data_IF_935331509359
#
_entry.id   IF_935331509359
#
_cell.length_a   1.000
_cell.length_b   1.000
_cell.length_c   1.000
_cell.angle_alpha   90.00
_cell.angle_beta   90.00
_cell.angle_gamma   90.00
#
_symmetry.space_group_name_H-M   'P 1'
#
loop_
_entity.id
_entity.type
_entity.pdbx_description
1 polymer ?
#
# COMPACT_ATOMS: atom_id res chain seq x y z
N UNK A 1 2.01 -26.84 -16.91
CA UNK A 1 3.20 -27.35 -15.63
C UNK A 1 4.97 -26.59 -16.18
N UNK A 2 5.00 -25.27 -15.14
CA UNK A 2 6.49 -25.02 -15.84
C UNK A 2 7.43 -25.67 -15.41
N UNK A 3 8.59 -26.01 -16.21
CA UNK A 3 9.12 -26.27 -16.02
C UNK A 3 10.31 -26.16 -14.84
N UNK A 4 10.07 -26.85 -13.33
CA UNK A 4 11.62 -26.47 -12.36
C UNK A 4 12.59 -26.61 -12.62
N UNK A 5 13.20 -25.22 -13.28
CA UNK A 5 14.02 -25.49 -13.71
C UNK A 5 15.48 -24.98 -13.00
N UNK A 6 16.30 -26.58 -12.08
CA UNK A 6 16.48 -26.48 -10.78
C UNK A 6 18.07 -25.42 -11.11
N UNK A 7 18.50 -24.63 -11.64
CA UNK A 7 19.64 -23.80 -11.91
C UNK A 7 19.77 -22.90 -10.53
N UNK A 8 20.55 -23.19 -10.24
CA UNK A 8 21.41 -22.09 -8.93
C UNK A 8 21.95 -20.98 -9.23
N UNK A 9 21.96 -20.79 -10.60
CA UNK A 9 22.57 -19.33 -10.97
C UNK A 9 21.40 -18.78 -12.05
N UNK A 10 21.13 -17.39 -12.02
CA UNK A 10 20.48 -17.16 -12.53
C UNK A 10 21.61 -15.24 -12.82
N UNK A 11 21.63 -14.79 -14.60
CA UNK A 11 22.04 -13.23 -14.78
C UNK A 11 21.54 -12.31 -13.65
N UNK A 12 20.07 -11.98 -13.71
CA UNK A 12 19.20 -11.33 -12.60
C UNK A 12 18.82 -11.99 -11.82
N UNK A 13 18.62 -11.72 -10.47
CA UNK A 13 17.55 -12.03 -9.38
C UNK A 13 16.89 -10.50 -8.76
N UNK A 14 15.80 -10.69 -9.27
CA UNK A 14 14.64 -10.00 -8.49
C UNK A 14 14.20 -10.45 -7.56
N UNK A 15 14.23 -9.72 -6.07
CA UNK A 15 13.62 -10.08 -4.78
C UNK A 15 12.48 -9.09 -4.83
N UNK A 16 11.15 -10.37 -4.56
CA UNK A 16 10.02 -9.55 -4.36
C UNK A 16 9.40 -9.34 -5.90
N UNK A 17 7.99 -10.42 -5.72
CA UNK A 17 6.99 -9.93 -7.30
C UNK A 17 5.92 -9.03 -6.99
N UNK A 18 6.11 -7.61 -6.24
CA UNK A 18 5.42 -6.73 -6.23
C UNK A 18 5.53 -5.61 -7.06
N UNK A 19 5.01 -4.54 -7.36
CA UNK A 19 4.82 -3.83 -8.68
C UNK A 19 5.77 -3.75 -8.98
N UNK A 20 6.85 -2.89 -8.43
CA UNK A 20 8.08 -2.78 -9.08
C UNK A 20 8.75 -3.90 -9.67
N UNK A 21 8.83 -5.34 -9.37
CA UNK A 21 9.48 -5.94 -9.31
C UNK A 21 8.87 -7.16 -10.62
N UNK A 22 7.78 -6.94 -10.34
CA UNK A 22 7.01 -7.52 -11.97
C UNK A 22 7.05 -6.69 -13.21
N UNK A 23 7.76 -5.19 -12.97
CA UNK A 23 7.86 -4.65 -14.15
C UNK A 23 9.76 -4.86 -14.87
N UNK A 24 10.12 -5.04 -13.60
CA UNK A 24 11.54 -5.03 -13.83
C UNK A 24 11.72 -6.31 -14.43
N UNK A 25 11.53 -7.72 -13.84
CA UNK A 25 11.32 -8.51 -14.30
C UNK A 25 11.14 -9.23 -15.60
N UNK A 26 9.79 -8.26 -16.08
CA UNK A 26 9.22 -8.20 -17.66
C UNK A 26 10.19 -8.04 -18.38
N UNK A 27 10.43 -6.55 -17.95
CA UNK A 27 11.75 -5.72 -18.87
C UNK A 27 12.85 -6.39 -19.19
N UNK A 28 13.40 -7.05 -18.59
CA UNK A 28 14.58 -7.89 -18.32
C UNK A 28 14.12 -8.87 -19.36
N UNK A 29 13.44 -9.78 -19.36
CA UNK A 29 13.06 -10.65 -20.36
C UNK A 29 12.72 -10.21 -21.22
N UNK A 30 12.20 -9.26 -21.88
CA UNK A 30 11.71 -8.52 -23.11
C UNK A 30 12.77 -7.85 -23.52
N UNK A 31 14.17 -7.52 -23.44
CA UNK A 31 15.41 -6.91 -23.88
C UNK A 31 16.13 -8.19 -23.96
N UNK A 32 15.74 -9.34 -23.37
CA UNK A 32 16.85 -10.58 -23.63
C UNK A 32 18.04 -10.34 -23.22
N UNK A 33 17.83 -9.78 -22.13
CA UNK A 33 19.95 -9.29 -21.68
C UNK A 33 20.16 -10.10 -20.66
N UNK A 34 19.44 -11.64 -20.47
CA UNK A 34 19.79 -12.91 -20.07
C UNK A 34 18.93 -13.62 -19.02
N UNK A 35 19.05 -14.41 -18.24
CA UNK A 35 18.31 -15.20 -17.62
C UNK A 35 17.71 -14.23 -16.05
N UNK A 36 16.47 -14.50 -15.96
CA UNK A 36 16.11 -13.64 -14.81
C UNK A 36 15.21 -14.97 -13.43
N UNK A 37 15.84 -14.31 -12.34
CA UNK A 37 14.92 -15.31 -11.42
C UNK A 37 14.20 -14.05 -10.51
N UNK A 38 12.83 -14.10 -10.56
CA UNK A 38 11.92 -13.58 -9.58
C UNK A 38 11.60 -14.25 -8.61
N UNK A 39 12.30 -13.61 -7.21
CA UNK A 39 11.68 -14.57 -5.70
C UNK A 39 10.25 -13.58 -5.37
N UNK A 40 8.92 -14.50 -5.17
CA UNK A 40 7.91 -14.09 -3.84
C UNK A 40 7.60 -14.90 -3.04
N UNK A 41 7.55 -13.86 -1.56
CA UNK A 41 7.13 -14.70 -0.45
C UNK A 41 5.71 -15.48 -0.65
N UNK A 42 5.06 -14.45 -1.38
CA UNK A 42 3.23 -14.79 -1.48
C UNK A 42 3.35 -15.98 -2.37
N UNK A 43 1.72 -16.28 -2.55
CA UNK A 43 1.80 -17.22 -3.87
C UNK A 43 1.13 -16.57 -4.91
N UNK A 44 1.47 -17.42 -6.03
CA UNK A 44 0.70 -16.99 -7.22
C UNK A 44 -0.79 -16.19 -7.36
N UNK A 45 -1.34 -15.37 -7.91
CA UNK A 45 -2.65 -14.65 -8.09
C UNK A 45 -3.65 -15.45 -8.81
N UNK A 46 -3.59 -16.41 -9.44
CA UNK A 46 -4.65 -17.27 -9.67
C UNK A 46 -4.90 -18.14 -8.77
N UNK A 47 -4.11 -18.41 -7.16
CA UNK A 47 -4.43 -19.38 -6.20
C UNK A 47 -5.46 -18.43 -5.47
N UNK A 48 -5.40 -17.08 -5.75
CA UNK A 48 -6.23 -16.37 -5.08
C UNK A 48 -7.25 -15.25 -5.84
N UNK A 49 -8.26 -15.46 -6.15
CA UNK A 49 -9.17 -14.78 -7.86
C UNK A 49 -9.23 -13.34 -7.58
N UNK A 50 -9.42 -13.34 -6.15
CA UNK A 50 -9.66 -11.59 -5.65
C UNK A 50 -8.68 -10.74 -5.74
N UNK A 51 -7.57 -11.05 -6.13
CA UNK A 51 -6.63 -10.38 -6.66
C UNK A 51 -6.19 -9.99 -7.88
N UNK A 52 -7.10 -10.62 -8.39
CA UNK A 52 -7.19 -10.59 -10.24
C UNK A 52 -8.59 -9.66 -10.42
N UNK A 53 -9.96 -9.70 -9.70
CA UNK A 53 -10.71 -9.40 -9.96
C UNK A 53 -10.49 -7.81 -9.82
N UNK A 54 -11.71 -7.24 -9.91
CA UNK A 54 -11.00 -5.60 -10.00
C UNK A 54 -12.55 -5.43 -8.76
N UNK A 55 -13.23 -6.36 -8.49
CA UNK A 55 -14.23 -6.23 -7.14
C UNK A 55 -13.65 -7.07 -6.06
N UNK A 56 -12.58 -7.60 -6.35
CA UNK A 56 -11.85 -8.21 -5.43
C UNK A 56 -10.97 -7.57 -3.97
N UNK A 57 -11.09 -6.29 -4.77
CA UNK A 57 -9.72 -5.58 -3.31
C UNK A 57 -10.52 -5.74 -1.69
N UNK A 58 -11.72 -5.91 -2.12
CA UNK A 58 -12.41 -6.18 -0.28
C UNK A 58 -11.97 -7.27 -0.05
N UNK A 59 -12.31 -8.19 -0.92
CA UNK A 59 -11.94 -9.62 -0.37
C UNK A 59 -10.45 -10.30 -0.13
N UNK A 60 -9.56 -9.45 -0.77
CA UNK A 60 -8.13 -9.36 -0.78
C UNK A 60 -7.95 -9.26 0.56
N UNK A 61 -8.55 -7.99 0.97
CA UNK A 61 -8.16 -7.25 1.81
C UNK A 61 -8.02 -8.01 3.42
N UNK A 62 -9.22 -8.97 3.21
CA UNK A 62 -9.64 -9.82 4.62
C UNK A 62 -8.95 -10.99 4.37
N UNK A 63 -8.34 -11.60 3.53
CA UNK A 63 -7.61 -12.56 3.47
C UNK A 63 -6.20 -12.66 3.81
N UNK A 64 -5.83 -13.78 4.87
CA UNK A 64 -4.64 -13.99 5.33
C UNK A 64 -3.40 -14.44 4.28
N UNK A 65 -4.15 -15.15 3.55
CA UNK A 65 -2.97 -15.96 2.22
C UNK A 65 -2.30 -14.92 1.31
N UNK A 66 -3.14 -13.51 1.16
CA UNK A 66 -2.10 -12.53 0.34
C UNK A 66 -2.15 -11.14 1.47
N UNK A 67 -2.22 -11.01 2.66
CA UNK A 67 -1.77 -10.18 3.59
C UNK A 67 -0.28 -10.45 4.41
N UNK A 68 0.49 -9.75 4.24
CA UNK A 68 1.56 -9.63 5.50
C UNK A 68 1.05 -8.85 6.45
N UNK A 69 0.63 -9.24 7.82
CA UNK A 69 -0.26 -8.88 8.79
C UNK A 69 1.50 -8.09 9.34
N UNK A 70 1.11 -7.23 9.86
CA UNK A 70 2.71 -6.06 10.52
C UNK A 70 2.07 -4.93 11.63
N UNK A 71 2.40 -5.03 12.62
CA UNK A 71 2.26 -3.37 13.43
C UNK A 71 3.07 -2.78 13.58
N UNK A 72 3.13 -1.43 14.04
CA UNK A 72 4.05 -0.49 14.31
C UNK A 72 4.51 -1.01 15.95
N UNK A 73 5.50 -0.39 16.45
CA UNK A 73 5.44 -0.44 18.02
C UNK A 73 4.80 0.69 18.62
N UNK A 74 4.19 0.43 19.63
CA UNK A 74 3.88 1.72 20.51
C UNK A 74 4.27 2.98 19.64
N UNK A 75 2.74 3.64 19.79
CA UNK A 75 3.08 5.08 19.57
C UNK A 75 2.40 6.07 20.10
N UNK A 76 3.43 6.71 20.62
CA UNK A 76 3.01 7.51 22.53
C UNK A 76 2.18 8.77 21.68
N UNK A 77 1.94 9.52 20.96
CA UNK A 77 1.45 10.61 20.51
C UNK A 77 -0.29 9.75 20.28
N UNK A 78 -0.53 8.64 19.82
CA UNK A 78 -1.85 7.76 19.76
C UNK A 78 -2.24 6.78 20.80
N UNK A 79 -1.77 7.54 22.12
CA UNK A 79 -2.10 6.81 23.66
C UNK A 79 -1.68 5.49 22.98
N UNK A 80 0.07 5.30 23.16
CA UNK A 80 0.10 3.94 22.96
C UNK A 80 -0.16 2.52 21.99
N UNK A 81 -1.16 3.47 20.81
CA UNK A 81 -1.42 2.40 20.26
C UNK A 81 -0.76 2.12 19.41
N UNK A 82 -0.80 0.22 18.78
CA UNK A 82 0.05 -0.30 17.45
C UNK A 82 -0.84 0.39 16.84
N UNK A 83 -0.49 0.93 15.26
CA UNK A 83 -0.92 0.72 14.01
C UNK A 83 -0.87 -0.41 13.16
N UNK A 84 -1.87 -0.82 12.56
CA UNK A 84 -1.29 -1.57 11.65
C UNK A 84 -0.48 -1.45 9.94
N UNK A 85 0.41 -1.59 9.96
CA UNK A 85 1.41 -1.78 8.46
C UNK A 85 1.43 -3.32 7.54
N UNK A 86 0.03 -3.27 7.73
CA UNK A 86 -0.39 -4.66 6.40
C UNK A 86 0.27 -4.37 4.93
N UNK A 87 1.00 -5.09 4.11
CA UNK A 87 1.39 -5.30 2.82
C UNK A 87 0.44 -6.25 2.38
N UNK A 88 0.40 -6.14 0.52
CA UNK A 88 0.17 -7.61 0.04
C UNK A 88 1.45 -8.71 -0.29
N UNK A 89 1.14 -9.72 -0.02
CA UNK A 89 2.03 -10.86 0.06
C UNK A 89 1.17 -11.80 -1.25
N UNK A 90 1.86 -11.80 -2.24
CA UNK A 90 1.39 -12.35 -3.69
C UNK A 90 1.65 -11.79 -4.44
N UNK A 91 1.83 -12.23 -5.96
CA UNK A 91 2.75 -11.92 -7.27
C UNK A 91 1.39 -10.58 -7.80
N UNK A 92 2.19 -9.64 -7.74
CA UNK A 92 1.65 -8.21 -8.07
C UNK A 92 1.40 -7.38 -6.46
N UNK A 93 1.81 -8.03 -5.83
CA UNK A 93 2.48 -7.28 -4.17
C UNK A 93 1.36 -6.68 -3.81
N UNK A 94 1.65 -5.52 -2.77
CA UNK A 94 0.06 -4.70 -3.06
C UNK A 94 -0.52 -4.23 -4.05
N UNK A 95 0.04 -3.60 -5.05
CA UNK A 95 -1.26 -3.93 -6.29
C UNK A 95 -2.12 -4.64 -6.66
N UNK A 96 -1.83 -5.87 -6.11
CA UNK A 96 -2.88 -6.88 -6.37
C UNK A 96 -4.04 -6.89 -5.20
N UNK A 97 -3.96 -5.97 -4.12
CA UNK A 97 -4.79 -6.17 -3.28
C UNK A 97 -5.31 -4.90 -2.65
N UNK A 98 -4.73 -3.46 -3.11
CA UNK A 98 -4.83 -2.47 -3.00
C UNK A 98 -6.42 -1.64 -3.81
N UNK A 99 -7.04 -0.59 -3.61
CA UNK A 99 -8.09 0.09 -4.22
C UNK A 99 -8.02 0.78 -5.68
N UNK A 100 -7.29 -0.31 -6.23
CA UNK A 100 -6.82 0.40 -7.60
C UNK A 100 -6.79 1.56 -7.91
N UNK A 101 -6.99 2.62 -6.67
CA UNK A 101 -6.87 3.84 -7.16
C UNK A 101 -5.45 4.01 -7.81
N UNK A 102 -5.46 4.99 -9.21
CA UNK A 102 -4.16 5.55 -9.69
C UNK A 102 -4.40 6.83 -9.51
N UNK A 103 -3.36 7.53 -9.25
CA UNK A 103 -2.48 8.58 -9.27
C UNK A 103 -1.60 9.04 -9.69
N UNK A 104 -1.14 10.12 -10.48
CA UNK A 104 0.59 10.40 -10.64
C UNK A 104 0.73 11.44 -9.62
N UNK A 105 -0.25 11.95 -8.82
CA UNK A 105 0.53 12.84 -7.76
C UNK A 105 0.45 14.19 -8.29
N UNK A 106 0.61 15.26 -7.53
CA UNK A 106 1.39 16.82 -7.71
C UNK A 106 2.61 17.03 -8.54
N UNK A 107 2.53 17.46 -9.74
CA UNK A 107 3.88 18.15 -10.26
C UNK A 107 4.65 18.41 -9.23
N UNK A 108 4.54 19.15 -8.37
CA UNK A 108 5.12 20.51 -7.56
C UNK A 108 5.65 19.49 -6.38
N UNK A 109 5.24 17.84 -6.67
CA UNK A 109 6.33 17.34 -5.13
C UNK A 109 6.92 16.34 -6.26
N UNK A 110 7.25 16.37 -7.49
CA UNK A 110 8.28 16.09 -8.13
C UNK A 110 9.58 17.39 -8.84
N UNK A 111 9.06 18.61 -8.20
CA UNK A 111 10.04 19.02 -8.30
C UNK A 111 11.06 19.33 -6.88
N UNK A 112 10.91 18.90 -5.97
CA UNK A 112 11.40 18.61 -5.00
C UNK A 112 12.38 16.90 -5.27
N UNK A 113 12.58 16.14 -6.17
CA UNK A 113 13.04 15.05 -6.47
C UNK A 113 14.25 15.58 -6.88
N UNK A 114 15.50 14.63 -7.32
CA UNK A 114 16.96 15.00 -7.97
C UNK A 114 16.38 15.29 -9.53
N UNK A 115 17.69 15.86 -9.57
CA UNK A 115 17.90 15.92 -11.52
C UNK A 115 17.45 14.67 -12.16
N UNK A 116 16.90 14.83 -12.94
CA UNK A 116 16.22 12.99 -14.00
C UNK A 116 15.29 12.59 -13.17
N UNK A 117 14.71 13.25 -12.31
CA UNK A 117 13.43 12.51 -11.69
C UNK A 117 12.51 13.91 -11.78
N UNK A 118 12.06 14.84 -12.39
CA UNK A 118 11.56 16.44 -12.53
C UNK A 118 10.36 15.83 -13.07
N UNK A 119 9.19 16.20 -12.98
CA UNK A 119 8.11 15.49 -13.89
C UNK A 119 7.95 15.13 -15.17
N UNK A 120 9.01 16.49 -16.18
CA UNK A 120 9.44 16.09 -17.21
C UNK A 120 9.88 14.71 -17.62
N UNK A 121 10.65 14.75 -16.90
CA UNK A 121 12.11 13.22 -16.99
C UNK A 121 11.35 12.20 -16.74
N UNK A 122 9.96 11.96 -15.83
CA UNK A 122 9.47 10.82 -15.54
C UNK A 122 7.87 10.72 -16.25
N UNK A 123 7.36 11.77 -16.63
CA UNK A 123 6.28 11.79 -17.38
C UNK A 123 6.28 10.52 -18.78
N UNK A 124 7.28 10.35 -19.49
CA UNK A 124 7.05 9.66 -20.36
C UNK A 124 7.24 7.92 -20.03
N UNK A 125 7.36 7.82 -18.87
CA UNK A 125 7.69 6.27 -18.03
C UNK A 125 6.89 5.97 -17.21
N UNK A 126 5.56 7.33 -16.91
CA UNK A 126 4.14 7.33 -16.37
C UNK A 126 3.36 6.56 -17.60
N UNK A 127 2.78 7.81 -18.86
CA UNK A 127 2.51 7.36 -20.03
C UNK A 127 2.34 6.07 -20.53
N UNK A 128 3.73 5.09 -20.54
CA UNK A 128 4.11 3.80 -20.56
C UNK A 128 3.92 2.71 -20.13
N UNK A 129 3.63 3.07 -18.64
CA UNK A 129 2.81 2.29 -17.50
C UNK A 129 1.69 2.40 -17.61
N UNK A 130 0.95 2.96 -17.63
CA UNK A 130 -0.66 3.33 -17.85
C UNK A 130 -1.21 2.96 -18.99
N UNK A 131 -0.29 2.90 -19.98
CA UNK A 131 -0.99 2.06 -21.48
C UNK A 131 -0.89 0.46 -21.23
N UNK A 132 -0.27 0.36 -20.33
CA UNK A 132 -0.11 -1.39 -19.75
C UNK A 132 -1.37 -1.59 -18.75
N UNK A 133 -1.32 -0.72 -17.78
CA UNK A 133 -2.22 -0.50 -16.81
C UNK A 133 -3.76 -0.58 -17.05
N UNK A 134 -4.01 0.08 -18.50
CA UNK A 134 -5.23 0.68 -18.74
C UNK A 134 -5.96 1.39 -18.30
N UNK A 135 -5.48 2.40 -17.58
CA UNK A 135 -6.15 3.11 -16.59
C UNK A 135 -7.47 3.78 -17.37
N UNK A 136 -8.65 4.11 -16.33
CA UNK A 136 -9.74 4.24 -17.06
C UNK A 136 -10.30 5.37 -15.60
N UNK A 137 -11.43 5.90 -15.25
CA UNK A 137 -12.35 6.22 -14.38
C UNK A 137 -13.85 4.99 -14.37
N UNK A 138 -14.46 4.64 -13.37
CA UNK A 138 -15.36 4.34 -13.65
C UNK A 138 -16.49 5.29 -13.73
N UNK A 139 -17.99 4.63 -14.03
CA UNK A 139 -18.82 5.85 -14.39
C UNK A 139 -19.58 6.32 -12.75
N UNK A 140 -19.75 7.28 -12.69
CA UNK A 140 -20.37 7.99 -11.90
C UNK A 140 -21.66 7.18 -11.98
N UNK A 141 -22.17 7.54 -10.29
CA UNK A 141 -23.12 6.83 -9.58
C UNK A 141 -24.53 7.78 -9.01
N UNK A 142 -25.79 7.85 -8.63
CA UNK A 142 -26.50 8.84 -8.52
C UNK A 142 -25.81 9.43 -7.17
N UNK A 143 -25.26 8.57 -6.48
CA UNK A 143 -24.41 9.33 -5.11
C UNK A 143 -23.54 10.06 -5.26
N UNK A 144 -22.40 9.50 -6.35
CA UNK A 144 -21.13 9.97 -6.14
C UNK A 144 -21.48 11.79 -7.27
N UNK A 145 -22.55 11.50 -7.88
CA UNK A 145 -22.92 13.18 -8.78
C UNK A 145 -23.37 14.09 -8.01
N UNK A 146 -24.44 13.44 -7.03
CA UNK A 146 -24.51 14.42 -6.11
C UNK A 146 -23.17 15.01 -5.06
N UNK A 147 -22.50 14.40 -4.87
CA UNK A 147 -21.58 14.25 -3.95
C UNK A 147 -20.30 15.36 -4.43
N UNK A 148 -20.30 15.44 -5.80
CA UNK A 148 -19.68 16.30 -6.78
C UNK A 148 -20.33 18.02 -6.83
N UNK A 149 -21.79 17.64 -7.30
CA UNK A 149 -22.56 19.07 -6.55
C UNK A 149 -22.14 19.72 -5.63
N UNK A 150 -22.12 18.72 -4.66
CA UNK A 150 -22.10 19.55 -3.33
C UNK A 150 -20.47 19.99 -3.07
N UNK A 151 -19.60 18.88 -3.35
CA UNK A 151 -18.16 19.83 -3.26
C UNK A 151 -17.84 20.66 -4.24
N UNK A 152 -18.85 20.98 -5.38
CA UNK A 152 -18.64 22.54 -5.52
C UNK A 152 -19.05 23.58 -4.89
N UNK A 153 -20.64 23.52 -3.93
CA UNK A 153 -20.90 24.59 -3.29
C UNK A 153 -19.89 24.91 -2.15
N UNK A 154 -19.42 23.98 -1.59
CA UNK A 154 -18.16 24.58 -0.79
C UNK A 154 -16.92 25.10 -0.96
N UNK A 155 -16.76 24.95 -2.40
CA UNK A 155 -15.69 25.44 -3.86
C UNK A 155 -14.58 24.71 -3.84
N UNK A 156 -14.99 23.74 -4.55
CA UNK A 156 -13.67 22.84 -5.14
C UNK A 156 -14.46 22.77 -6.47
N UNK A 157 -13.49 22.60 -7.09
CA UNK A 157 -13.65 22.88 -9.14
C UNK A 157 -13.88 21.55 -9.12
N UNK A 158 -15.34 21.41 -10.58
CA UNK A 158 -14.71 19.34 -10.72
C UNK A 158 -13.68 19.72 -11.84
N UNK A 159 -13.19 18.16 -11.71
CA UNK A 159 -12.14 17.82 -12.96
C UNK A 159 -12.35 16.48 -13.05
N UNK A 160 -12.07 16.50 -14.71
CA UNK A 160 -12.15 15.65 -15.32
C UNK A 160 -10.34 14.85 -15.49
N UNK A 161 -10.11 13.94 -15.50
CA UNK A 161 -8.56 13.15 -15.03
C UNK A 161 -7.91 14.39 -13.99
N UNK A 162 -7.36 13.15 -13.21
CA UNK A 162 -6.78 13.62 -11.96
C UNK A 162 -5.22 13.25 -12.20
N UNK A 163 -4.72 13.31 -13.35
CA UNK A 163 -3.57 12.93 -13.53
C UNK A 163 -2.65 13.81 -14.55
N UNK A 164 -2.82 14.64 -14.40
CA UNK A 164 -1.65 16.25 -15.10
C UNK A 164 -1.33 16.98 -14.23
N UNK A 165 -1.11 16.66 -13.15
CA UNK A 165 -0.04 16.76 -12.06
C UNK A 165 -0.79 18.54 -11.82
N UNK A 166 -1.87 18.90 -11.38
CA UNK A 166 -2.51 20.10 -10.54
C UNK A 166 -4.05 19.31 -10.10
N UNK A 167 -3.46 19.34 -8.69
CA UNK A 167 -4.73 18.73 -7.97
C UNK A 167 -5.13 19.62 -7.01
N UNK A 168 -5.08 20.77 -6.46
CA UNK A 168 -5.25 21.26 -5.57
C UNK A 168 -6.31 22.03 -6.10
N UNK A 169 -7.85 22.15 -5.00
CA UNK A 169 -8.65 22.91 -5.17
C UNK A 169 -9.78 21.71 -5.54
N UNK A 170 -9.51 20.59 -6.60
CA UNK A 170 -10.06 20.26 -7.53
C UNK A 170 -10.90 18.60 -6.69
N UNK A 171 -11.75 18.48 -7.24
CA UNK A 171 -12.76 16.78 -7.07
C UNK A 171 -13.29 16.06 -8.48
N UNK A 172 -13.00 15.28 -8.59
CA UNK A 172 -13.28 14.86 -9.46
C UNK A 172 -13.33 13.10 -9.32
N UNK A 173 -13.48 12.48 -10.16
CA UNK A 173 -13.85 10.95 -10.66
C UNK A 173 -11.81 10.40 -10.38
N UNK A 174 -11.52 9.44 -9.97
CA UNK A 174 -10.54 8.98 -9.79
C UNK A 174 -10.42 7.63 -10.81
N UNK A 175 -8.84 8.19 -11.65
CA UNK A 175 -8.51 6.65 -12.86
C UNK A 175 -8.19 5.95 -11.96
N UNK A 176 -8.25 4.35 -12.22
CA UNK A 176 -8.28 2.70 -11.71
C UNK A 176 -7.47 2.24 -12.51
N UNK A 177 -7.46 1.24 -12.19
CA UNK A 177 -6.05 0.23 -13.35
C UNK A 177 -7.05 -1.12 -13.25
N UNK A 178 -7.68 -0.91 -14.22
CA UNK A 178 -8.76 -2.43 -14.40
C UNK A 178 -9.04 -2.69 -15.91
N UNK A 179 -9.30 -3.35 -16.44
CA UNK A 179 -10.05 -3.90 -17.49
C UNK A 179 -10.97 -5.16 -17.49
N UNK A 180 -12.13 -4.80 -18.04
CA UNK A 180 -13.25 -6.09 -18.26
C UNK A 180 -13.19 -6.49 -17.05
N UNK A 181 -13.70 -6.34 -15.94
CA UNK A 181 -13.71 -6.78 -14.51
C UNK A 181 -12.27 -7.27 -14.09
N UNK A 182 -11.35 -7.22 -14.94
CA UNK A 182 -10.07 -7.89 -14.24
C UNK A 182 -9.33 -6.28 -13.64
N UNK A 183 -8.62 -7.22 -12.45
CA UNK A 183 -7.59 -5.43 -11.63
C UNK A 183 -6.55 -5.73 -12.89
N UNK A 184 -5.90 -4.46 -13.23
CA UNK A 184 -4.78 -4.46 -13.98
C UNK A 184 -3.74 -3.90 -13.36
N UNK A 185 -2.96 -4.63 -12.40
CA UNK A 185 -2.03 -4.67 -11.38
C UNK A 185 -0.86 -5.38 -12.54
N UNK A 186 0.54 -4.91 -11.86
CA UNK A 186 1.80 -4.92 -12.75
C UNK A 186 1.73 -6.47 -13.15
N UNK A 187 1.86 -7.54 -12.19
CA UNK A 187 1.72 -8.54 -12.84
C UNK A 187 0.86 -8.58 -13.62
N UNK A 188 -0.60 -8.45 -13.92
CA UNK A 188 -1.41 -8.79 -14.98
C UNK A 188 -1.09 -8.14 -15.98
N UNK A 189 -0.60 -6.97 -15.90
CA UNK A 189 -0.25 -5.62 -17.20
C UNK A 189 1.06 -6.18 -17.85
N UNK A 190 2.14 -6.86 -17.05
CA UNK A 190 3.44 -6.80 -17.89
C UNK A 190 4.02 -7.73 -17.60
N UNK A 191 3.83 -8.50 -16.49
CA UNK A 191 4.80 -9.92 -15.65
C UNK A 191 4.10 -11.19 -16.63
N UNK A 192 2.17 -11.30 -16.63
CA UNK A 192 1.70 -12.68 -17.42
C UNK A 192 2.23 -13.34 -18.57
N UNK A 193 2.31 -12.36 -19.55
CA UNK A 193 2.57 -12.60 -20.30
C UNK A 193 3.54 -13.17 -20.93
N UNK A 194 4.89 -12.81 -19.81
CA UNK A 194 6.17 -13.17 -20.30
C UNK A 194 6.66 -14.21 -19.22
N UNK A 195 5.55 -14.95 -18.57
CA UNK A 195 5.71 -15.73 -17.47
C UNK A 195 6.22 -17.09 -17.94
N UNK A 196 5.80 -17.62 -19.15
CA UNK A 196 6.63 -18.90 -19.26
C UNK A 196 7.56 -18.75 -20.44
N UNK A 197 8.42 -17.85 -20.31
CA UNK A 197 9.54 -17.24 -21.27
C UNK A 197 10.32 -18.36 -20.59
N UNK A 198 11.56 -19.03 -21.22
CA UNK A 198 12.62 -20.20 -20.48
C UNK A 198 13.66 -19.20 -20.18
N UNK A 199 13.82 -18.00 -20.26
CA UNK A 199 14.51 -17.07 -19.63
C UNK A 199 14.26 -16.50 -18.39
N UNK A 200 12.83 -17.13 -17.66
CA UNK A 200 12.06 -16.36 -16.66
C UNK A 200 11.74 -17.76 -15.61
N UNK A 201 12.38 -17.52 -14.58
CA UNK A 201 11.95 -18.60 -13.49
C UNK A 201 11.33 -17.72 -12.27
N UNK A 202 10.23 -18.01 -12.25
CA UNK A 202 9.12 -17.58 -10.87
C UNK A 202 9.02 -18.44 -9.76
N UNK A 203 9.89 -17.98 -8.65
CA UNK A 203 9.75 -18.91 -7.58
C UNK A 203 8.69 -18.10 -6.22
N UNK A 204 7.72 -18.40 -6.28
CA UNK A 204 6.63 -17.92 -4.83
C UNK A 204 6.46 -19.12 -4.19
N UNK A 205 6.02 -18.34 -2.89
CA UNK A 205 6.06 -19.28 -1.35
C UNK A 205 7.75 -19.47 -1.12
N UNK A 206 8.38 -18.37 -1.14
CA UNK A 206 9.95 -18.63 -1.90
C UNK A 206 10.02 -17.36 -0.66
N UNK A 207 11.27 -17.43 0.59
CA UNK A 207 11.40 -16.24 1.41
C UNK A 207 12.83 -16.33 0.85
N UNK A 208 13.39 -14.84 1.02
CA UNK A 208 14.79 -14.88 0.86
C UNK A 208 15.70 -14.30 2.35
N UNK A 209 16.24 -14.86 2.78
CA UNK A 209 16.38 -14.58 4.09
C UNK A 209 17.65 -13.51 4.10
N UNK A 210 18.66 -13.81 3.42
CA UNK A 210 19.55 -12.47 3.12
C UNK A 210 20.44 -12.77 1.59
N UNK A 211 20.64 -11.39 0.92
CA UNK A 211 21.87 -11.29 0.45
C UNK A 211 23.15 -11.69 0.74
N UNK A 212 24.33 -12.35 -0.61
CA UNK A 212 25.07 -12.61 -0.52
C UNK A 212 25.98 -12.03 -1.20
N UNK A 213 27.22 -11.31 -0.40
CA UNK A 213 28.56 -10.70 -0.81
C UNK A 213 29.75 -11.27 -1.19
N UNK A 214 30.44 -11.13 -1.89
CA UNK A 214 31.88 -11.03 -1.65
C UNK A 214 32.97 -9.46 -2.23
N UNK A 215 33.06 -9.16 -0.91
CA UNK A 215 33.85 -7.93 -0.61
C UNK A 215 32.34 -6.66 -0.74
N UNK A 216 32.31 -6.02 -1.44
CA UNK A 216 30.97 -4.94 -1.77
C UNK A 216 29.94 -5.21 -2.97
N UNK A 217 30.15 -6.22 -3.46
CA UNK A 217 29.33 -7.10 -4.68
C UNK A 217 28.65 -8.04 -4.06
N UNK A 218 27.02 -7.96 -4.45
CA UNK A 218 26.29 -9.02 -4.33
C UNK A 218 26.05 -9.84 -5.57
N UNK A 219 26.42 -11.18 -4.66
CA UNK A 219 26.84 -11.98 -5.82
C UNK A 219 25.80 -13.69 -5.83
N UNK A 220 24.82 -12.97 -4.92
CA UNK A 220 23.24 -14.15 -5.11
C UNK A 220 22.39 -13.62 -3.52
N UNK A 221 22.07 -14.84 -3.57
CA UNK A 221 21.04 -14.74 -2.16
C UNK A 221 20.74 -16.44 -1.33
N UNK A 222 20.78 -15.73 -0.41
CA UNK A 222 20.16 -17.24 0.65
C UNK A 222 18.43 -17.24 0.49
N UNK A 223 17.70 -18.42 0.18
CA UNK A 223 16.43 -18.53 -0.15
C UNK A 223 16.16 -19.86 0.59
N UNK A 224 14.96 -19.43 1.21
CA UNK A 224 13.68 -21.04 1.77
C UNK A 224 12.80 -20.87 0.48
N UNK A 225 12.97 -21.97 -0.51
CA UNK A 225 12.12 -22.58 -1.01
C UNK A 225 11.30 -23.85 -0.82
N UNK A 226 10.04 -24.11 -0.74
CA UNK A 226 9.81 -25.36 -0.13
C UNK A 226 10.03 -25.58 1.25
N UNK A 227 10.33 -25.04 2.04
CA UNK A 227 10.73 -25.26 3.13
C UNK A 227 12.29 -25.51 3.77
N UNK A 228 13.31 -25.36 2.18
CA UNK A 228 14.36 -25.59 2.07
C UNK A 228 15.49 -25.01 1.74
N UNK A 229 16.32 -24.50 2.55
CA UNK A 229 17.05 -22.97 2.36
C UNK A 229 18.05 -23.99 0.99
N UNK A 230 18.27 -22.70 0.43
CA UNK A 230 19.15 -23.26 -1.12
C UNK A 230 20.01 -21.64 -1.20
N UNK A 231 20.73 -21.72 -1.99
CA UNK A 231 21.85 -20.19 -2.76
C UNK A 231 21.61 -20.06 -3.93
N UNK A 232 20.68 -18.90 -4.46
CA UNK A 232 20.94 -19.07 -5.69
C UNK A 232 22.01 -17.50 -6.66
N UNK A 233 22.87 -18.12 -7.12
CA UNK A 233 23.60 -16.80 -7.17
C UNK A 233 23.59 -15.90 -8.93
N UNK A 234 24.06 -14.77 -8.33
CA UNK A 234 23.88 -13.86 -9.44
C UNK A 234 24.99 -13.52 -9.94
N UNK A 235 25.05 -13.85 -11.48
CA UNK A 235 26.10 -13.37 -12.24
C UNK A 235 26.31 -11.93 -12.75
N UNK A 236 25.40 -10.93 -12.67
CA UNK A 236 25.22 -9.99 -12.87
C UNK A 236 24.48 -8.55 -11.51
N UNK A 237 23.88 -9.08 -11.59
CA UNK A 237 22.57 -7.98 -10.17
C UNK A 237 22.04 -8.81 -9.49
N UNK A 238 21.50 -8.75 -7.94
CA UNK A 238 20.95 -8.62 -7.17
C UNK A 238 19.53 -7.31 -7.01
N UNK A 239 18.40 -7.65 -7.43
CA UNK A 239 17.85 -6.08 -7.57
C UNK A 239 16.43 -6.51 -6.60
N UNK A 240 16.61 -5.67 -5.39
CA UNK A 240 15.45 -5.83 -4.77
C UNK A 240 14.43 -4.74 -5.06
N UNK A 241 13.35 -5.22 -4.71
CA UNK A 241 11.84 -4.85 -5.12
C UNK A 241 11.12 -5.22 -3.64
N UNK A 242 11.52 -5.50 -2.37
CA UNK A 242 10.28 -6.09 -1.68
C UNK A 242 9.80 -5.34 -0.75
N UNK A 243 9.79 -3.84 -1.05
CA UNK A 243 9.01 -2.78 -0.64
C UNK A 243 9.41 -2.14 0.29
N UNK A 244 8.72 -0.65 0.51
CA UNK A 244 9.40 -0.04 1.74
C UNK A 244 9.99 -0.52 3.22
N UNK A 245 8.99 -1.85 3.93
CA UNK A 245 9.37 -2.44 5.14
C UNK A 245 10.13 -3.81 5.45
N UNK A 246 10.08 -5.17 3.92
CA UNK A 246 10.95 -5.17 4.01
C UNK A 246 12.53 -5.32 3.21
N UNK A 247 12.59 -4.29 2.44
CA UNK A 247 13.85 -4.05 1.44
C UNK A 247 14.94 -3.43 2.81
N UNK A 248 14.44 -2.35 3.21
CA UNK A 248 15.62 -2.03 4.60
C UNK A 248 16.01 -3.03 5.65
N UNK A 249 14.82 -3.92 5.81
CA UNK A 249 15.22 -4.97 6.39
C UNK A 249 15.88 -6.26 6.19
N UNK A 250 15.56 -6.64 4.65
CA UNK A 250 16.64 -7.05 4.18
C UNK A 250 18.06 -7.32 4.42
N UNK A 251 17.86 -5.69 3.47
CA UNK A 251 19.55 -5.36 3.93
C UNK A 251 20.25 -5.18 5.34
N UNK A 252 19.60 -5.03 5.91
CA UNK A 252 20.19 -5.28 7.50
C UNK A 252 20.49 -6.25 7.47
N UNK A 253 19.68 -7.33 7.32
CA UNK A 253 19.49 -9.14 7.87
C UNK A 253 20.94 -9.10 7.18
N UNK A 254 21.33 -8.85 6.03
CA UNK A 254 22.87 -9.07 4.88
C UNK A 254 23.83 -8.47 5.30
N UNK A 255 23.95 -7.86 6.41
CA UNK A 255 24.81 -6.57 6.99
C UNK A 255 25.14 -5.40 6.42
N UNK A 256 24.31 -4.75 5.60
CA UNK A 256 24.09 -3.36 5.46
C UNK A 256 23.16 -2.50 5.99
N UNK A 257 23.83 -1.35 6.70
CA UNK A 257 22.89 -1.07 7.48
C UNK A 257 23.70 0.14 8.38
N UNK A 258 22.80 0.64 9.45
CA UNK A 258 23.06 1.17 10.65
C UNK A 258 24.88 0.15 11.32
N UNK A 259 25.85 0.64 12.14
CA UNK A 259 26.45 -0.66 12.13
C UNK A 259 26.26 -0.99 13.88
N UNK A 260 26.28 -0.05 14.26
CA UNK A 260 25.67 0.19 15.71
C UNK A 260 24.76 -1.01 16.33
N UNK A 261 23.30 -1.01 15.27
CA UNK A 261 22.62 -1.47 15.55
C UNK A 261 22.64 -3.12 15.08
N UNK A 262 23.97 -3.01 13.84
CA UNK A 262 23.90 -4.52 13.39
C UNK A 262 24.73 -5.20 14.49
N UNK A 263 25.44 -4.68 15.08
CA UNK A 263 26.54 -5.14 15.52
C UNK A 263 25.93 -5.55 16.85
N UNK A 264 24.62 -5.01 17.42
CA UNK A 264 23.53 -5.42 18.72
C UNK A 264 23.34 -6.37 18.40
N UNK A 265 23.28 -7.05 17.63
CA UNK A 265 22.47 -7.91 16.99
C UNK A 265 23.46 -9.44 16.22
N UNK A 266 24.85 -8.97 16.58
CA UNK A 266 25.61 -10.12 16.45
C UNK A 266 25.82 -10.43 14.62
N UNK A 267 25.16 -9.71 13.99
CA UNK A 267 25.31 -9.40 12.37
C UNK A 267 26.55 -9.08 12.03
N UNK A 268 27.21 -9.44 11.20
CA UNK A 268 28.76 -9.00 11.00
C UNK A 268 28.23 -7.78 9.47
N UNK A 269 28.84 -6.62 10.10
CA UNK A 269 28.61 -5.55 9.07
C UNK A 269 29.57 -5.53 7.68
N UNK A 270 28.51 -5.69 6.57
CA UNK A 270 28.74 -5.66 4.88
C UNK A 270 29.66 -4.01 5.07
N UNK A 271 28.74 -3.43 5.30
CA UNK A 271 28.62 -1.92 4.76
C UNK A 271 28.20 -1.18 6.13
N UNK A 272 28.61 -0.27 6.64
CA UNK A 272 27.66 0.88 7.17
C UNK A 272 27.26 1.71 6.54
N UNK A 273 25.77 1.77 6.64
CA UNK A 273 24.93 3.19 6.01
C UNK A 273 24.02 3.50 6.79
N UNK A 274 24.14 4.63 7.43
CA UNK A 274 23.36 4.98 8.76
C UNK A 274 21.78 5.22 8.08
N UNK A 275 21.49 5.51 6.93
CA UNK A 275 20.52 6.12 6.74
C UNK A 275 19.26 4.87 6.29
N UNK A 276 19.98 3.64 5.89
CA UNK A 276 18.73 2.54 6.10
C UNK A 276 18.13 2.34 7.15
N UNK A 277 17.13 2.40 6.98
CA UNK A 277 15.70 1.97 7.70
C UNK A 277 15.31 3.70 8.59
N UNK A 278 15.90 4.67 7.67
CA UNK A 278 15.23 6.01 8.44
C UNK A 278 14.49 6.76 7.65
N UNK A 279 14.08 8.07 8.11
CA UNK A 279 13.31 8.53 7.02
C UNK A 279 12.11 7.84 6.37
N UNK A 280 11.71 6.95 7.43
CA UNK A 280 9.82 6.45 7.33
C UNK A 280 8.68 7.39 7.55
N UNK A 281 7.94 7.55 6.87
CA UNK A 281 7.23 7.98 6.90
C UNK A 281 5.74 7.60 6.09
N UNK A 282 4.52 7.73 6.39
CA UNK A 282 3.09 7.25 6.36
C UNK A 282 2.36 8.44 6.49
N UNK A 283 1.44 8.47 5.59
CA UNK A 283 -0.17 8.97 5.52
C UNK A 283 -0.94 8.81 6.91
N UNK A 284 -1.08 9.77 7.57
CA UNK A 284 -2.30 9.34 8.39
C UNK A 284 -3.17 9.92 7.96
N UNK A 285 -4.26 8.78 8.39
CA UNK A 285 -6.02 9.34 7.95
C UNK A 285 -7.00 9.16 9.06
N UNK A 286 -7.88 9.49 8.87
CA UNK A 286 -8.88 9.74 9.61
C UNK A 286 -10.16 9.17 8.68
N UNK A 287 -10.97 8.34 9.03
CA UNK A 287 -12.19 7.91 8.48
C UNK A 287 -13.71 8.50 9.23
N UNK A 288 -14.32 9.28 8.62
CA UNK A 288 -15.33 10.16 9.19
C UNK A 288 -17.04 9.57 8.59
N UNK A 289 -17.68 8.80 8.89
CA UNK A 289 -18.85 7.85 8.70
C UNK A 289 -19.88 9.01 8.95
N UNK A 290 -20.70 8.52 7.84
CA UNK A 290 -22.16 9.55 7.42
C UNK A 290 -23.01 8.61 7.20
N UNK A 291 -23.87 8.50 7.90
CA UNK A 291 -25.45 7.78 7.81
C UNK A 291 -26.25 8.14 6.80
N UNK A 292 -26.42 7.81 5.83
CA UNK A 292 -27.38 8.12 4.61
C UNK A 292 -28.72 7.60 4.68
N UNK A 293 -29.90 8.48 4.08
CA UNK A 293 -30.96 8.23 4.07
C UNK A 293 -31.83 6.89 3.14
N UNK A 294 -30.47 6.41 2.52
CA UNK A 294 -30.53 5.54 1.35
C UNK A 294 -29.62 4.68 1.28
N UNK A 295 -29.60 3.24 0.71
CA UNK A 295 -28.27 2.51 0.86
C UNK A 295 -27.50 3.60 -0.46
N UNK A 296 -25.96 3.43 -0.17
CA UNK A 296 -25.11 3.95 -1.00
C UNK A 296 -25.07 2.89 -2.41
N UNK A 297 -24.48 3.61 -3.74
CA UNK A 297 -25.18 2.89 -5.18
C UNK A 297 -23.36 3.03 -5.45
N UNK A 298 -22.50 3.25 -4.68
CA UNK A 298 -20.64 2.97 -5.23
C UNK A 298 -20.32 2.25 -4.59
N UNK A 299 -19.50 1.78 -5.17
CA UNK A 299 -18.64 0.20 -4.07
C UNK A 299 -17.31 0.73 -4.21
N UNK A 300 -16.30 1.56 -4.80
CA UNK A 300 -15.55 1.64 -4.73
C UNK A 300 -14.62 3.25 -4.36
N UNK A 301 -13.59 3.40 -4.12
CA UNK A 301 -12.98 4.69 -3.92
C UNK A 301 -12.68 5.15 -4.97
N UNK A 302 -13.96 5.70 -5.56
CA UNK A 302 -13.83 6.22 -7.19
C UNK A 302 -14.06 7.73 -6.73
N UNK A 303 -13.69 8.72 -6.01
CA UNK A 303 -13.96 10.18 -6.11
C UNK A 303 -12.73 10.69 -5.06
N UNK A 304 -12.13 11.43 -5.70
CA UNK A 304 -10.72 12.11 -4.38
C UNK A 304 -10.80 13.83 -5.00
N UNK A 305 -10.73 14.32 -3.98
CA UNK A 305 -10.19 15.82 -3.56
C UNK A 305 -8.99 16.07 -2.80
N UNK A 306 -8.59 17.14 -3.47
CA UNK A 306 -7.78 17.46 -2.63
C UNK A 306 -7.47 19.52 -2.94
N UNK A 307 -7.09 19.55 -1.17
CA UNK A 307 -7.25 20.76 -0.90
C UNK A 307 -5.92 21.09 -0.08
N UNK A 308 -5.38 22.37 0.18
CA UNK A 308 -4.35 22.84 1.04
C UNK A 308 -5.69 23.52 2.41
N UNK A 309 -5.14 22.98 3.33
CA UNK A 309 -5.57 23.45 4.37
C UNK A 309 -5.30 23.97 5.29
N UNK A 310 -3.76 23.58 5.64
CA UNK A 310 -2.81 24.31 6.40
C UNK A 310 -2.11 25.31 5.83
N UNK A 311 -2.51 26.91 5.58
CA UNK A 311 -1.91 27.74 5.14
C UNK A 311 -0.13 28.00 5.34
N UNK A 312 -0.30 27.58 6.47
CA UNK A 312 1.04 27.69 8.01
C UNK A 312 2.39 26.43 7.13
N UNK A 313 1.87 25.36 6.66
CA UNK A 313 2.84 24.74 5.75
C UNK A 313 4.10 25.12 4.65
N UNK A 314 4.95 25.36 5.14
CA UNK A 314 6.29 25.86 4.02
C UNK A 314 5.68 25.33 2.43
N UNK A 315 4.28 25.05 2.00
CA UNK A 315 4.44 24.37 0.45
C UNK A 315 4.37 25.60 -0.31
N UNK A 316 4.68 25.15 -2.03
CA UNK A 316 4.54 25.78 -2.86
C UNK A 316 2.81 26.28 -3.14
N UNK A 317 2.50 27.43 -3.79
CA UNK A 317 1.02 27.77 -4.13
C UNK A 317 1.25 26.72 -5.12
N UNK A 318 -0.61 26.67 -5.29
CA UNK A 318 -1.20 25.37 -5.80
C UNK A 318 -0.55 24.16 -5.39
N UNK A 319 0.18 23.70 -4.58
CA UNK A 319 -0.08 22.66 -3.86
C UNK A 319 -0.69 22.08 -2.68
N UNK A 320 -1.78 21.06 -2.76
CA UNK A 320 -2.15 20.39 -1.74
C UNK A 320 -1.44 19.87 -0.52
N UNK A 321 -1.69 20.04 0.62
CA UNK A 321 -1.28 19.16 1.73
C UNK A 321 -2.50 17.94 2.17
N UNK A 322 -3.69 17.86 1.96
CA UNK A 322 -4.90 17.08 2.47
C UNK A 322 -5.22 16.65 1.20
N UNK A 323 -5.78 15.08 1.00
CA UNK A 323 -6.24 14.42 -0.22
C UNK A 323 -7.91 13.81 1.21
N UNK A 324 -9.11 13.76 0.18
CA UNK A 324 -10.19 13.50 0.78
C UNK A 324 -10.60 12.57 -0.25
N UNK A 325 -10.97 10.85 0.33
CA UNK A 325 -11.21 9.94 -0.49
C UNK A 325 -12.31 9.18 -0.14
N UNK A 326 -13.45 9.73 -0.93
CA UNK A 326 -14.65 9.15 -0.54
C UNK A 326 -14.56 7.41 -0.67
N UNK A 327 -15.13 6.66 0.33
CA UNK A 327 -15.86 5.54 0.00
C UNK A 327 -17.17 4.74 0.58
N UNK A 328 -17.78 3.84 -0.12
CA UNK A 328 -18.94 3.22 0.61
C UNK A 328 -18.29 2.43 1.67
N UNK A 329 -19.63 2.11 2.51
CA UNK A 329 -19.38 0.92 4.01
C UNK A 329 -19.71 -0.21 3.64
N UNK A 330 -20.78 -0.17 2.62
CA UNK A 330 -21.49 -1.53 2.45
C UNK A 330 -20.28 -2.35 1.58
N UNK A 331 -19.90 -3.95 2.15
CA UNK A 331 -19.30 -5.17 1.95
C UNK A 331 -17.47 -4.51 2.27
N UNK A 332 -17.26 -3.08 2.08
CA UNK A 332 -15.56 -2.58 2.45
C UNK A 332 -15.53 -2.45 3.69
N UNK A 333 -16.24 -1.71 4.52
CA UNK A 333 -16.43 -1.65 6.07
C UNK A 333 -16.67 -3.64 6.95
N UNK A 334 -17.58 -3.75 6.55
CA UNK A 334 -17.53 -5.63 6.63
C UNK A 334 -16.08 -6.14 6.51
N UNK A 335 -15.51 -6.51 5.05
CA UNK A 335 -14.39 -6.89 5.20
C UNK A 335 -13.22 -5.97 5.92
N UNK A 336 -12.91 -4.77 5.85
CA UNK A 336 -12.09 -4.21 6.69
C UNK A 336 -12.06 -4.33 7.96
N UNK A 337 -13.22 -4.52 8.83
CA UNK A 337 -13.70 -5.33 10.41
C UNK A 337 -13.22 -6.21 10.31
N UNK A 338 -13.38 -7.13 9.55
CA UNK A 338 -12.54 -8.90 9.64
C UNK A 338 -11.31 -8.75 9.97
N UNK A 339 -10.36 -7.82 9.06
CA UNK A 339 -9.14 -7.56 9.55
C UNK A 339 -8.61 -6.79 10.54
N UNK A 340 -9.33 -5.45 10.49
CA UNK A 340 -8.88 -4.73 11.08
C UNK A 340 -9.24 -4.45 12.77
N UNK A 341 -10.21 -5.22 13.19
CA UNK A 341 -11.16 -5.32 14.56
C UNK A 341 -10.07 -6.89 15.25
N UNK A 342 -9.82 -7.59 14.74
CA UNK A 342 -8.26 -8.11 15.68
C UNK A 342 -7.37 -7.07 15.51
N UNK A 343 -6.61 -6.41 14.83
CA UNK A 343 -5.65 -5.45 14.66
C UNK A 343 -5.94 -4.23 15.89
N UNK A 344 -7.16 -3.68 16.22
CA UNK A 344 -7.82 -2.71 17.37
C UNK A 344 -7.70 -3.41 18.71
N UNK A 345 -8.30 -4.52 18.74
CA UNK A 345 -9.07 -5.11 19.93
C UNK A 345 -8.21 -6.22 20.98
N UNK A 346 -6.67 -6.60 19.69
CA UNK A 346 -5.85 -7.48 20.13
C UNK A 346 -4.66 -6.72 20.49
N UNK A 347 -3.63 -6.43 21.43
CA UNK A 347 -2.69 -5.63 21.51
C UNK A 347 -1.16 -6.70 21.51
N UNK A 348 -0.57 -6.50 20.81
CA UNK A 348 0.86 -6.92 20.52
C UNK A 348 0.64 -8.44 20.20
N UNK A 349 0.99 -9.47 20.63
CA UNK A 349 1.80 -10.62 20.58
C UNK A 349 0.32 -11.05 20.51
N UNK A 350 -0.87 -10.59 20.99
CA UNK A 350 -2.23 -11.20 21.08
C UNK A 350 -2.33 -11.23 19.44
N UNK A 351 -2.06 -10.07 18.79
CA UNK A 351 -2.58 -10.26 17.20
C UNK A 351 -2.07 -11.23 16.51
N UNK A 352 -1.29 -11.72 16.64
CA UNK A 352 -0.75 -12.90 15.67
C UNK A 352 -1.19 -13.98 16.14
N UNK A 353 -1.97 -14.38 17.53
CA UNK A 353 -2.60 -15.59 17.78
C UNK A 353 -3.49 -16.15 16.65
N UNK A 354 -3.80 -17.33 15.93
CA UNK A 354 -4.67 -17.72 14.83
C UNK A 354 -6.03 -17.35 16.08
N UNK A 355 -6.06 -18.34 16.82
CA UNK A 355 -7.42 -18.37 17.69
C UNK A 355 -7.77 -17.46 17.94
N UNK A 356 -7.23 -16.47 18.60
CA UNK A 356 -7.77 -15.19 19.53
C UNK A 356 -8.49 -14.24 17.81
N UNK A 357 -7.79 -13.94 16.60
CA UNK A 357 -8.25 -13.22 15.26
C UNK A 357 -9.72 -14.15 14.72
N UNK A 358 -9.27 -15.80 14.84
CA UNK A 358 -10.30 -16.27 14.02
C UNK A 358 -11.71 -16.14 15.35
N UNK A 359 -11.63 -15.94 16.76
CA UNK A 359 -13.18 -15.37 17.65
C UNK A 359 -13.33 -14.23 17.33
N UNK A 360 -12.20 -13.26 17.06
CA UNK A 360 -12.79 -12.16 16.85
C UNK A 360 -13.46 -11.66 15.71
N UNK A 361 -13.17 -12.36 14.83
CA UNK A 361 -13.66 -12.22 13.00
C UNK A 361 -15.14 -12.92 13.37
N UNK A 362 -15.16 -14.36 13.53
CA UNK A 362 -16.22 -14.95 13.67
C UNK A 362 -17.13 -13.44 14.57
N UNK A 363 -17.07 -12.92 15.55
CA UNK A 363 -17.72 -12.33 16.19
C UNK A 363 -18.34 -10.69 15.43
N UNK A 364 -16.97 -10.40 14.70
CA UNK A 364 -16.97 -9.52 13.87
C UNK A 364 -18.26 -9.60 12.38
N UNK A 365 -17.96 -11.03 11.93
CA UNK A 365 -18.74 -11.35 11.10
C UNK A 365 -20.76 -11.75 11.26
N UNK A 366 -20.76 -12.40 12.87
CA UNK A 366 -22.13 -12.00 13.60
C UNK A 366 -22.57 -11.07 13.63
N UNK A 367 -21.90 -9.97 14.14
CA UNK A 367 -22.20 -8.63 14.49
C UNK A 367 -22.68 -7.79 13.05
N UNK A 368 -22.02 -8.07 12.44
CA UNK A 368 -22.28 -7.20 11.06
C UNK A 368 -23.44 -7.81 9.83
N UNK A 369 -23.30 -9.34 10.57
CA UNK A 369 -24.95 -10.05 9.55
C UNK A 369 -26.18 -9.50 10.09
N UNK A 370 -26.13 -9.36 11.58
CA UNK A 370 -27.71 -8.77 11.93
C UNK A 370 -28.04 -7.99 11.47
N UNK A 371 -29.60 -8.46 11.33
CA UNK A 371 -30.36 -7.41 10.20
C UNK A 371 -30.37 -5.84 10.45
N UNK A 372 -30.52 -5.24 11.86
CA UNK A 372 -30.45 -3.94 11.81
C UNK A 372 -28.84 -3.39 11.75
N UNK A 373 -28.25 -4.00 11.68
CA UNK A 373 -26.48 -3.59 11.64
C UNK A 373 -26.37 -3.89 10.11
N UNK A 374 -26.89 -4.33 9.30
CA UNK A 374 -26.66 -4.77 8.25
C UNK A 374 -27.40 -4.02 7.08
N UNK A 375 -28.49 -3.27 8.01
CA UNK A 375 -29.37 -2.48 7.25
C UNK A 375 -28.59 -1.04 7.42
N UNK A 376 -28.09 -0.52 8.74
CA UNK A 376 -27.36 0.73 9.05
C UNK A 376 -25.71 0.41 7.70
N UNK A 377 -25.09 -0.15 8.22
CA UNK A 377 -23.99 -0.32 7.08
C UNK A 377 -24.11 -0.57 5.80
N UNK A 378 -25.52 -0.70 4.84
CA UNK A 378 -25.36 -0.60 3.61
C UNK A 378 -25.84 1.16 3.72
N UNK A 379 -26.34 1.80 4.58
CA UNK A 379 -26.31 3.40 4.70
C UNK A 379 -25.48 4.12 4.41
N UNK A 380 -24.10 3.42 5.54
CA UNK A 380 -23.22 4.52 5.66
C UNK A 380 -22.15 4.44 4.40
N UNK A 381 -22.01 5.63 4.43
CA UNK A 381 -20.66 6.18 3.76
C UNK A 381 -19.69 6.84 4.08
N UNK A 382 -18.14 6.69 4.26
CA UNK A 382 -17.07 7.53 4.47
C UNK A 382 -16.17 8.37 3.58
N UNK A 383 -16.08 9.18 4.57
CA UNK A 383 -14.97 10.39 3.69
C UNK A 383 -13.19 9.99 4.42
N UNK A 384 -12.18 9.55 4.13
CA UNK A 384 -11.38 9.85 4.12
C UNK A 384 -10.54 10.56 4.03
N UNK A 385 -9.90 11.61 5.33
CA UNK A 385 -8.81 12.22 4.76
C UNK A 385 -7.58 12.04 5.23
N UNK A 386 -6.91 12.38 4.77
CA UNK A 386 -5.45 12.27 4.13
C UNK A 386 -4.98 12.77 4.20
N UNK A 387 -3.77 13.09 5.26
CA UNK A 387 -2.50 14.01 5.51
C UNK A 387 -1.81 13.95 4.48
N UNK A 388 -1.79 14.51 3.51
CA UNK A 388 -0.74 14.45 1.96
C UNK A 388 0.63 14.65 2.42
N UNK A 389 0.53 15.59 2.85
CA UNK A 389 2.44 16.28 3.48
C UNK A 389 2.87 16.17 4.78
N UNK A 390 3.13 14.35 5.52
CA UNK A 390 3.43 14.36 6.75
C UNK A 390 4.65 15.21 7.08
N UNK A 391 5.07 16.02 8.35
CA UNK A 391 6.01 16.23 8.53
C UNK A 391 6.71 15.52 9.52
N UNK A 392 6.14 13.84 10.14
CA UNK A 392 6.61 13.18 11.05
C UNK A 392 7.66 12.13 10.00
N UNK A 393 8.52 11.33 10.76
CA UNK A 393 9.68 10.76 10.35
C UNK A 393 10.29 9.72 11.01
N UNK A 394 9.81 8.75 10.82
CA UNK A 394 10.37 7.38 11.42
C UNK A 394 11.67 6.67 11.44
N UNK A 395 11.41 5.33 11.75
CA UNK A 395 12.83 4.21 11.51
C UNK A 395 11.81 2.92 11.14
N UNK A 396 12.41 2.17 11.21
CA UNK A 396 12.62 0.95 10.60
C UNK A 396 13.92 0.08 11.35
N UNK A 397 13.83 -0.66 12.34
CA UNK A 397 15.14 -1.68 12.73
C UNK A 397 14.12 -3.39 13.24
N UNK A 398 15.71 -3.75 12.71
CA UNK A 398 15.18 -5.85 12.93
C UNK A 398 15.36 -5.85 14.49
N UNK A 399 14.19 -6.60 14.91
CA UNK A 399 13.60 -7.61 16.09
C UNK A 399 14.63 -8.14 16.22
N UNK A 400 15.20 -8.94 15.45
CA UNK A 400 15.92 -9.68 15.57
C UNK A 400 16.43 -10.44 14.31
N UNK A 401 17.51 -11.29 14.51
CA UNK A 401 18.50 -11.86 13.25
C UNK A 401 17.51 -13.05 12.42
N UNK A 402 16.02 -13.56 13.02
CA UNK A 402 15.24 -14.04 12.37
C UNK A 402 14.56 -13.30 10.87
N UNK A 403 14.94 -13.74 9.62
CA UNK A 403 13.92 -13.21 8.84
C UNK A 403 12.22 -13.38 8.71
N UNK A 404 11.99 -14.39 9.37
CA UNK A 404 10.38 -14.04 10.04
C UNK A 404 9.64 -13.50 10.98
N UNK A 405 10.43 -13.12 11.62
CA UNK A 405 9.66 -11.60 12.85
C UNK A 405 9.84 -10.61 11.70
N UNK A 406 9.12 -9.73 12.58
CA UNK A 406 8.35 -8.72 12.05
C UNK A 406 9.55 -7.05 12.04
N UNK A 407 9.90 -6.30 11.29
CA UNK A 407 10.68 -5.04 11.54
C UNK A 407 9.40 -4.50 12.88
N UNK A 408 10.35 -3.73 13.74
CA UNK A 408 10.16 -2.76 14.80
C UNK A 408 9.91 -1.56 13.65
N UNK A 409 9.01 -1.02 13.50
CA UNK A 409 8.42 -0.08 12.47
C UNK A 409 7.66 1.17 13.47
N UNK A 410 8.65 2.34 13.64
CA UNK A 410 8.15 3.16 14.30
C UNK A 410 7.72 4.56 13.30
N UNK A 411 6.38 4.97 13.42
CA UNK A 411 6.24 5.56 12.88
C UNK A 411 6.53 7.45 13.40
N UNK A 412 6.79 7.21 14.34
CA UNK A 412 7.12 8.96 15.33
C UNK A 412 6.54 9.85 14.65
N UNK A 413 5.09 9.27 14.95
CA UNK A 413 4.20 10.38 14.63
C UNK A 413 4.14 11.58 15.48
N UNK A 414 4.35 12.31 14.76
CA UNK A 414 4.71 14.00 15.88
C UNK A 414 4.09 15.27 14.99
N UNK A 415 2.94 14.59 13.93
CA UNK A 415 2.07 15.45 13.38
C UNK A 415 1.09 16.09 14.41
N UNK A 416 0.88 17.05 14.99
CA UNK A 416 0.34 17.18 16.03
C UNK A 416 -1.46 17.28 15.57
N UNK A 417 -2.79 17.27 15.87
CA UNK A 417 -3.77 17.59 15.33
C UNK A 417 -4.14 19.00 15.34
N UNK A 418 -2.95 19.64 15.58
CA UNK A 418 -3.14 21.32 14.95
C UNK A 418 -2.71 21.51 13.56
N UNK A 419 -1.73 19.91 13.26
CA UNK A 419 -1.33 20.18 11.59
C UNK A 419 -2.70 19.19 10.89
N UNK A 420 -3.15 18.61 11.37
CA UNK A 420 -4.18 18.17 10.59
C UNK A 420 -5.38 19.04 10.36
N UNK A 421 -6.46 19.54 9.46
CA UNK A 421 -7.38 20.56 9.38
C UNK A 421 -8.43 20.10 10.43
N UNK A 422 -8.41 21.15 11.42
CA UNK A 422 -9.89 20.94 12.62
C UNK A 422 -10.55 20.37 11.95
N UNK A 423 -10.86 18.91 12.62
CA UNK A 423 -12.07 18.47 12.57
C UNK A 423 -13.56 19.25 12.43
N UNK A 424 -13.55 20.10 12.90
CA UNK A 424 -14.38 21.54 12.87
C UNK A 424 -14.71 22.31 11.40
N UNK A 425 -13.83 22.69 10.68
CA UNK A 425 -13.41 22.76 9.49
C UNK A 425 -14.18 22.24 8.49
N UNK A 426 -13.32 20.93 8.31
CA UNK A 426 -13.80 19.74 7.70
C UNK A 426 -15.26 19.28 7.83
N UNK A 427 -15.46 19.39 9.01
CA UNK A 427 -16.91 19.28 9.26
C UNK A 427 -18.22 20.19 8.88
N UNK A 428 -17.58 21.66 9.22
CA UNK A 428 -18.15 23.07 8.53
C UNK A 428 -18.35 23.10 6.95
N UNK A 429 -17.16 22.61 6.19
CA UNK A 429 -17.08 22.54 4.71
C UNK A 429 -17.68 21.59 4.45
N UNK A 430 -17.90 20.65 4.92
CA UNK A 430 -18.90 19.30 4.62
C UNK A 430 -20.42 18.89 4.95
N UNK A 431 -20.48 19.92 6.10
CA UNK A 431 -21.98 20.01 6.72
C UNK A 431 -23.02 20.17 5.54
N UNK A 432 -22.88 21.10 4.77
CA UNK A 432 -23.65 21.18 3.79
C UNK A 432 -24.25 19.90 3.17
N UNK A 433 -23.21 18.59 2.70
CA UNK A 433 -22.97 17.78 1.77
C UNK A 433 -23.97 16.65 2.63
N UNK A 434 -24.37 16.74 4.08
CA UNK A 434 -24.33 15.84 4.75
C UNK A 434 -25.46 15.48 5.55
N UNK A 435 -26.32 16.13 5.43
CA UNK A 435 -27.79 15.81 6.11
C UNK A 435 -27.74 15.68 7.84
N UNK A 436 -28.11 15.67 8.70
CA UNK A 436 -28.12 16.26 10.15
C UNK A 436 -27.51 15.17 10.75
N UNK A 437 -27.04 14.29 10.68
CA UNK A 437 -26.99 12.93 11.30
C UNK A 437 -25.09 12.49 10.94
N UNK A 438 -24.33 13.03 11.95
CA UNK A 438 -22.97 12.41 11.54
C UNK A 438 -22.74 11.80 12.63
N UNK A 439 -22.36 10.30 12.69
CA UNK A 439 -21.70 9.22 13.60
C UNK A 439 -20.76 9.55 13.48
N UNK A 440 -19.47 10.04 14.18
CA UNK A 440 -18.47 10.39 14.57
C UNK A 440 -17.52 9.14 14.92
N UNK A 441 -17.38 8.04 14.16
CA UNK A 441 -16.82 7.21 15.03
C UNK A 441 -15.08 7.22 15.08
N UNK A 442 -14.76 7.92 16.39
CA UNK A 442 -13.27 8.52 16.67
C UNK A 442 -12.93 6.99 16.40
N UNK A 443 -12.35 6.61 15.52
CA UNK A 443 -11.01 6.04 15.15
C UNK A 443 -9.53 5.98 15.52
N UNK A 444 -9.60 7.49 16.23
CA UNK A 444 -8.55 8.00 17.49
C UNK A 444 -9.53 9.27 17.80
N UNK A 445 -9.70 9.34 19.19
CA UNK A 445 -9.51 10.98 19.93
C UNK A 445 -8.54 11.26 19.70
N UNK A 446 -8.36 12.16 18.85
CA UNK A 446 -6.89 13.38 18.79
C UNK A 446 -7.28 14.37 19.99
N UNK A 447 -7.11 13.98 20.89
CA UNK A 447 -7.32 15.38 21.95
C UNK A 447 -6.04 15.59 22.04
#
# INVERSE_FOLDING_TARGET
MSKLNTSNTADYIVVGGGSAGCIIAARLVAANVGTVVLIERGDRSEANPETLSADGFKYAFANDKVMLDRLSVPQPECKDRTLYAGTGSVIGGSGAVNGMVYTRGDKLDFDQWPTGWKWQDIEPAFQAVEAGLRIRHREGTTFTEKALVAAEAVGFKRKHGMNDGALCGFMGYNDMNYENQERRNTYTAFLRDVADRDTLTIHTKSLVHRILFEGDRAVGVEVEIKGKKRIIKANKEVILCAGALETPKLLMLSGVGPADHLKSLGIPVVKDIQSIGENLHDHPNVAMFYQGRKPVDFGYPQMYGFQRFNPKLPLPEGQADTCMAWMSAPVTMQQSMRRMGPATMLKGKKFFNPVLRFLVRTAVIIATSLPPVNKMINNLYGIVVILGKPLSRGTLRLASTNVKDPALIDLVLKDRPADFPKSDRVREGLAPLLGQSVLVTNGAEWQ
#
